data_IF_447653328617
#
_entry.id   IF_447653328617
#
_cell.length_a   1.000
_cell.length_b   1.000
_cell.length_c   1.000
_cell.angle_alpha   90.00
_cell.angle_beta   90.00
_cell.angle_gamma   90.00
#
_symmetry.space_group_name_H-M   'P 1'
#
loop_
_entity.id
_entity.type
_entity.pdbx_description
1 polymer ?
#
# COMPACT_ATOMS: atom_id res chain seq x y z
N UNK A 1 2.23 -5.96 -4.33
CA UNK A 1 1.50 -6.64 -4.14
C UNK A 1 0.81 -7.90 -4.79
N UNK A 2 0.81 -9.13 -3.90
CA UNK A 2 0.95 -10.25 -5.02
C UNK A 2 -0.37 -10.63 -5.76
N UNK A 3 0.59 -11.00 -7.06
CA UNK A 3 -0.40 -11.04 -8.92
C UNK A 3 -1.41 -12.35 -8.74
N UNK A 4 -0.61 -13.35 -7.88
CA UNK A 4 -1.75 -14.57 -7.43
C UNK A 4 -1.67 -15.24 -6.42
N UNK A 5 -2.51 -15.04 -5.76
CA UNK A 5 -3.05 -15.43 -4.65
C UNK A 5 -4.47 -15.91 -4.38
N UNK A 6 -4.84 -17.22 -3.19
CA UNK A 6 -6.18 -17.16 -2.64
C UNK A 6 -7.40 -15.98 -3.54
N UNK A 7 -8.74 -16.50 -3.38
CA UNK A 7 -9.48 -15.48 -3.66
C UNK A 7 -9.69 -14.28 -2.45
N UNK A 8 -9.52 -14.58 -1.35
CA UNK A 8 -9.89 -14.04 -0.11
C UNK A 8 -8.40 -12.73 -0.01
N UNK A 9 -7.59 -13.46 -0.32
CA UNK A 9 -6.23 -12.70 -0.53
C UNK A 9 -6.16 -11.27 -1.38
N UNK A 10 -6.90 -11.85 -2.81
CA UNK A 10 -6.76 -10.72 -3.69
C UNK A 10 -7.54 -10.11 -3.74
N UNK A 11 -8.93 -10.30 -2.87
CA UNK A 11 -9.89 -9.43 -2.02
C UNK A 11 -9.89 -8.47 -1.57
N UNK A 12 -9.35 -8.69 -0.34
CA UNK A 12 -8.31 -7.79 0.88
C UNK A 12 -7.09 -6.95 -0.48
N UNK A 13 -6.15 -7.39 -1.03
CA UNK A 13 -5.62 -6.24 -1.42
C UNK A 13 -5.88 -5.67 -2.67
N UNK A 14 -7.37 -6.11 -3.17
CA UNK A 14 -8.21 -5.15 -4.09
C UNK A 14 -9.28 -3.70 -3.71
N UNK A 15 -9.22 -4.88 -2.16
CA UNK A 15 -9.81 -3.67 -1.28
C UNK A 15 -8.56 -2.35 -1.02
N UNK A 16 -7.38 -2.98 -0.70
CA UNK A 16 -5.97 -1.75 0.18
C UNK A 16 -6.09 -1.25 -1.16
N UNK A 17 -5.89 -1.66 -1.96
CA UNK A 17 -5.39 -0.97 -3.38
C UNK A 17 -6.74 0.35 -3.63
N UNK A 18 -7.98 -0.11 -3.39
CA UNK A 18 -9.10 1.27 -3.80
C UNK A 18 -8.89 1.96 -2.69
N UNK A 19 -8.80 1.80 -1.53
CA UNK A 19 -8.42 2.47 -0.10
C UNK A 19 -7.49 3.72 -0.31
N UNK A 20 -6.12 3.21 -1.29
CA UNK A 20 -5.15 4.12 -1.12
C UNK A 20 -4.51 4.09 -3.08
N UNK A 21 -5.99 4.17 -3.48
CA UNK A 21 -5.82 4.94 -4.61
C UNK A 21 -6.80 6.20 -4.56
N UNK A 22 -6.89 6.93 -5.77
CA UNK A 22 -7.72 8.08 -5.49
C UNK A 22 -9.03 7.51 -6.26
N UNK A 23 -9.97 7.96 -5.24
CA UNK A 23 -10.96 7.90 -5.20
C UNK A 23 -11.90 8.86 -5.77
N UNK A 24 -13.52 8.76 -6.30
CA UNK A 24 -13.91 10.34 -6.64
C UNK A 24 -13.92 11.03 -5.74
N UNK A 25 -14.17 10.55 -3.95
CA UNK A 25 -14.50 11.67 -2.91
C UNK A 25 -13.16 12.64 -3.08
N UNK A 26 -11.90 11.63 -3.23
CA UNK A 26 -10.43 12.08 -3.07
C UNK A 26 -10.27 13.22 -3.90
N UNK A 27 -10.96 12.95 -5.47
CA UNK A 27 -10.99 13.81 -6.57
C UNK A 27 -11.69 15.30 -6.35
N UNK A 28 -13.03 14.93 -5.55
CA UNK A 28 -13.45 16.25 -4.74
C UNK A 28 -12.99 17.53 -3.50
N UNK A 29 -12.23 16.37 -2.70
CA UNK A 29 -12.06 16.74 -2.08
C UNK A 29 -10.16 17.27 -2.08
N UNK A 30 -9.55 17.04 -2.95
CA UNK A 30 -8.12 17.17 -3.22
C UNK A 30 -8.04 17.96 -4.49
N UNK A 31 -8.71 18.27 -5.04
CA UNK A 31 -9.03 19.00 -6.06
C UNK A 31 -8.05 18.95 -7.09
N UNK A 32 -7.68 17.41 -7.48
CA UNK A 32 -6.60 16.41 -8.17
C UNK A 32 -6.77 17.01 -9.87
N UNK A 33 -6.12 17.55 -10.27
CA UNK A 33 -5.74 17.73 -11.34
C UNK A 33 -4.94 17.29 -12.31
N UNK A 34 -4.68 16.69 -13.54
CA UNK A 34 -4.04 15.77 -14.16
C UNK A 34 -3.08 17.42 -15.11
N UNK A 35 -1.89 17.68 -14.76
CA UNK A 35 -1.49 18.67 -15.42
C UNK A 35 0.06 17.95 -15.84
N UNK A 36 0.18 17.94 -17.59
CA UNK A 36 1.30 17.91 -17.91
C UNK A 36 2.15 15.88 -17.54
N UNK A 37 1.38 15.39 -17.63
CA UNK A 37 1.07 13.84 -16.76
C UNK A 37 1.60 13.77 -15.22
N UNK A 38 1.71 14.55 -14.76
CA UNK A 38 1.68 14.36 -13.13
C UNK A 38 0.54 14.99 -12.50
N UNK A 39 0.46 14.03 -11.53
CA UNK A 39 -1.15 14.90 -10.48
C UNK A 39 -1.02 15.79 -9.81
N UNK A 40 -1.31 16.99 -9.38
CA UNK A 40 -1.29 17.97 -8.45
C UNK A 40 -2.43 17.89 -7.75
N UNK A 41 -2.35 18.25 -6.47
CA UNK A 41 -3.35 18.42 -5.74
C UNK A 41 -3.14 19.73 -4.64
N UNK A 42 -4.94 20.09 -3.98
CA UNK A 42 -4.20 21.43 -3.21
C UNK A 42 -3.96 21.41 -1.76
N UNK A 43 -3.24 22.52 -0.22
CA UNK A 43 -2.84 21.95 0.38
C UNK A 43 -3.38 20.96 1.52
N UNK A 44 -4.33 20.34 1.19
CA UNK A 44 -5.51 19.35 2.13
C UNK A 44 -4.44 18.14 1.45
N UNK A 45 -4.12 17.72 0.03
CA UNK A 45 -3.06 16.81 -0.34
C UNK A 45 -2.14 16.65 0.52
N UNK A 46 -1.32 17.69 1.24
CA UNK A 46 -0.03 17.64 1.53
C UNK A 46 0.06 16.89 3.24
N UNK A 47 -1.41 16.60 3.19
CA UNK A 47 -1.21 16.61 4.43
C UNK A 47 -0.72 14.80 5.00
N UNK A 48 -0.72 14.22 5.64
CA UNK A 48 -0.17 13.20 6.06
C UNK A 48 -1.94 12.25 7.19
N UNK A 49 -2.35 11.54 5.73
CA UNK A 49 -3.43 10.77 6.18
C UNK A 49 -2.91 8.94 7.07
N UNK A 50 -3.43 8.77 8.10
CA UNK A 50 -3.52 7.68 8.33
C UNK A 50 -4.49 6.57 7.86
N UNK A 51 -3.94 5.59 7.21
CA UNK A 51 -4.88 4.94 6.59
C UNK A 51 -4.37 3.33 7.45
N UNK A 52 -5.98 3.52 7.77
CA UNK A 52 -5.81 1.93 8.87
C UNK A 52 -6.05 0.50 8.04
N UNK A 53 -4.94 -0.24 7.88
CA UNK A 53 -4.76 -1.27 6.97
C UNK A 53 -5.00 -2.44 8.14
N UNK A 54 -5.97 -3.21 8.22
CA UNK A 54 -6.75 -4.33 9.03
C UNK A 54 -5.58 -5.41 9.24
N UNK A 55 -5.53 -6.15 10.41
CA UNK A 55 -4.56 -6.88 10.84
C UNK A 55 -4.25 -7.82 9.72
N UNK A 56 -5.42 -8.96 8.84
CA UNK A 56 -5.34 -9.61 7.91
C UNK A 56 -4.62 -9.34 6.83
N UNK A 57 -4.74 -8.27 6.22
CA UNK A 57 -4.11 -7.16 5.19
C UNK A 57 -2.71 -7.48 5.67
N UNK A 58 -1.89 -6.84 7.05
CA UNK A 58 -0.57 -6.98 7.44
C UNK A 58 -0.13 -8.30 7.11
N UNK A 59 -1.07 -9.29 7.60
CA UNK A 59 -0.39 -10.53 7.78
C UNK A 59 0.09 -11.02 6.25
N UNK A 60 -0.66 -10.85 5.43
CA UNK A 60 -0.82 -11.16 3.60
C UNK A 60 0.38 -10.67 3.15
N UNK A 61 0.64 -9.40 3.62
CA UNK A 61 1.78 -8.52 2.83
C UNK A 61 3.12 -8.88 3.81
N UNK A 62 3.21 -9.16 4.92
CA UNK A 62 4.19 -10.17 5.57
C UNK A 62 4.42 -11.41 4.96
N UNK A 63 3.11 -12.10 5.01
CA UNK A 63 3.59 -13.42 4.11
C UNK A 63 4.18 -13.37 3.01
N UNK A 64 3.61 -12.86 1.92
CA UNK A 64 4.15 -12.37 0.85
C UNK A 64 5.46 -11.67 0.56
N UNK A 65 6.00 -11.05 1.16
CA UNK A 65 7.37 -10.35 1.48
C UNK A 65 8.44 -11.45 2.14
N UNK A 66 7.82 -11.94 2.87
CA UNK A 66 8.64 -13.34 3.59
C UNK A 66 8.87 -14.00 2.51
N UNK A 67 7.91 -14.77 2.00
CA UNK A 67 8.06 -15.70 0.35
C UNK A 67 9.50 -14.82 -0.88
N UNK A 68 9.10 -13.94 -0.83
CA UNK A 68 9.73 -13.40 -2.02
C UNK A 68 11.53 -13.26 -1.66
N UNK A 69 11.32 -13.18 0.05
CA UNK A 69 12.86 -12.91 0.73
C UNK A 69 13.47 -14.34 0.15
N UNK A 70 12.92 -15.46 0.81
CA UNK A 70 13.22 -17.21 0.56
C UNK A 70 13.41 -17.12 -0.96
N UNK A 71 12.59 -16.84 -1.63
CA UNK A 71 12.29 -16.96 -3.48
C UNK A 71 14.13 -15.73 -3.95
N UNK A 72 14.80 -15.17 -3.16
CA UNK A 72 15.78 -13.96 -2.93
C UNK A 72 15.43 -13.17 -4.09
N UNK A 73 14.03 -12.60 -4.17
CA UNK A 73 13.19 -11.73 -5.49
C UNK A 73 13.15 -10.14 -4.75
N UNK A 74 13.40 -10.09 -3.38
CA UNK A 74 13.54 -8.98 -2.98
C UNK A 74 14.30 -7.69 -3.37
N UNK A 75 13.60 -6.59 -4.02
CA UNK A 75 14.04 -5.14 -4.76
C UNK A 75 14.33 -4.51 -3.74
N UNK A 76 15.33 -3.75 -3.97
CA UNK A 76 15.77 -2.74 -3.80
C UNK A 76 14.27 -1.58 -3.09
N UNK A 77 13.70 -1.27 -3.80
CA UNK A 77 11.93 -0.88 -3.86
C UNK A 77 11.19 -1.16 -3.17
N UNK A 78 11.18 -2.89 -2.30
CA UNK A 78 10.67 -3.56 -2.03
C UNK A 78 11.58 -3.32 -0.02
N UNK A 79 12.38 -3.16 -0.33
CA UNK A 79 13.39 -2.89 0.95
C UNK A 79 12.68 -2.44 2.17
N UNK A 80 12.61 -1.24 2.38
CA UNK A 80 11.89 -0.14 2.99
C UNK A 80 10.30 -0.77 3.05
N UNK A 81 9.45 -1.75 2.44
CA UNK A 81 8.29 -2.21 3.03
C UNK A 81 9.04 -3.53 3.77
N UNK A 82 9.87 -4.31 3.38
CA UNK A 82 10.00 -5.16 4.17
C UNK A 82 10.60 -5.26 5.72
N UNK A 83 11.05 -4.03 5.71
CA UNK A 83 11.46 -3.43 7.48
C UNK A 83 9.89 -3.22 7.86
N UNK A 84 9.41 -2.46 7.17
CA UNK A 84 8.38 -2.26 7.86
C UNK A 84 7.09 -3.28 8.24
N UNK A 85 6.93 -3.62 7.36
CA UNK A 85 6.44 -5.12 7.53
C UNK A 85 6.95 -6.37 8.37
N UNK A 86 7.99 -7.18 8.71
CA UNK A 86 8.56 -7.34 8.46
C UNK A 86 9.32 -7.83 9.63
N UNK A 87 10.52 -6.92 9.49
CA UNK A 87 11.57 -6.40 10.41
C UNK A 87 11.23 -5.62 11.45
N UNK A 88 9.97 -4.74 11.80
CA UNK A 88 9.47 -4.16 12.68
C UNK A 88 9.05 -4.90 13.79
N UNK A 89 10.52 -5.26 14.46
CA UNK A 89 9.67 -5.49 15.83
C UNK A 89 8.71 -4.21 16.24
N UNK A 90 7.88 -4.57 17.14
CA UNK A 90 7.00 -3.14 17.05
C UNK A 90 8.10 -2.76 18.38
N UNK A 91 8.92 -1.80 18.19
CA UNK A 91 9.26 -0.50 18.91
C UNK A 91 8.41 -0.12 19.76
N UNK A 92 7.73 -0.78 21.23
CA UNK A 92 7.98 -0.07 22.50
C UNK A 92 5.86 0.66 21.99
#
# INVERSE_FOLDING_TARGET
LPKESNFSTLRIVSELQSKLGFNEDAYKEFELKQAEGNFTWNDKGKEFREIEVGEKAKEIVKEELIKLDKEKKITLQLYSLYEKFVMNKEDE
#
